data_IF_697749349366
#
_entry.id   IF_697749349366
#
_cell.length_a   1.000
_cell.length_b   1.000
_cell.length_c   1.000
_cell.angle_alpha   90.00
_cell.angle_beta   90.00
_cell.angle_gamma   90.00
#
_symmetry.space_group_name_H-M   'P 1'
#
loop_
_entity.id
_entity.type
_entity.pdbx_description
1 polymer ?
#
# COMPACT_ATOMS: atom_id res chain seq x y z
N UNK A 1 -55.95 -59.96 35.30
CA UNK A 1 -56.55 -59.11 35.53
C UNK A 1 -55.49 -57.74 36.50
N UNK A 2 -55.93 -56.79 36.20
CA UNK A 2 -55.19 -55.65 36.88
C UNK A 2 -53.81 -55.02 36.10
N UNK A 3 -54.11 -54.52 35.15
CA UNK A 3 -52.80 -53.32 34.82
C UNK A 3 -53.36 -52.26 35.42
N UNK A 4 -52.14 -51.58 36.66
CA UNK A 4 -52.02 -50.41 36.89
C UNK A 4 -51.20 -49.47 36.50
N UNK A 5 -52.09 -48.31 35.68
CA UNK A 5 -50.58 -47.37 35.13
C UNK A 5 -50.09 -46.14 36.34
N UNK A 6 -49.09 -45.99 36.66
CA UNK A 6 -48.23 -45.49 36.93
C UNK A 6 -48.35 -44.17 36.38
N UNK A 7 -49.41 -43.05 36.99
CA UNK A 7 -49.05 -41.40 36.15
C UNK A 7 -48.32 -40.68 37.23
N UNK A 8 -47.02 -40.84 36.52
CA UNK A 8 -46.14 -39.69 36.74
C UNK A 8 -46.05 -38.03 36.39
N UNK A 9 -46.32 -37.44 37.22
CA UNK A 9 -46.38 -36.09 37.20
C UNK A 9 -44.90 -35.67 36.88
N UNK A 10 -45.33 -34.59 35.53
CA UNK A 10 -44.26 -34.21 35.71
C UNK A 10 -44.09 -32.52 35.67
N UNK A 11 -43.15 -32.35 36.66
CA UNK A 11 -42.54 -31.15 36.84
C UNK A 11 -42.13 -30.47 35.94
N UNK A 12 -42.45 -29.38 35.39
CA UNK A 12 -42.12 -28.82 34.47
C UNK A 12 -41.26 -27.49 35.13
N UNK A 13 -39.80 -27.13 35.02
CA UNK A 13 -39.24 -25.65 35.82
C UNK A 13 -39.05 -25.61 34.36
N UNK A 14 -39.98 -24.19 34.78
CA UNK A 14 -39.75 -23.06 33.29
C UNK A 14 -38.29 -22.28 34.56
N UNK A 15 -37.12 -22.40 33.48
CA UNK A 15 -36.29 -21.89 33.39
C UNK A 15 -36.87 -20.44 32.78
N UNK A 16 -36.11 -19.10 33.60
CA UNK A 16 -36.40 -17.63 32.31
C UNK A 16 -35.35 -17.75 31.65
N UNK A 17 -35.89 -17.94 30.52
CA UNK A 17 -34.91 -17.09 28.92
C UNK A 17 -35.06 -16.01 29.17
N UNK A 18 -33.62 -15.83 29.93
CA UNK A 18 -32.90 -14.53 30.08
C UNK A 18 -32.56 -14.01 28.25
N UNK A 19 -33.35 -13.72 27.55
CA UNK A 19 -33.00 -13.04 26.45
C UNK A 19 -31.62 -11.81 26.54
N UNK A 20 -30.61 -12.25 26.44
CA UNK A 20 -29.11 -11.43 25.92
C UNK A 20 -29.87 -10.79 24.81
N UNK A 21 -30.42 -9.33 24.90
CA UNK A 21 -30.76 -8.63 23.92
C UNK A 21 -29.01 -8.41 23.09
N UNK A 22 -29.05 -9.14 22.58
CA UNK A 22 -27.42 -8.34 21.59
C UNK A 22 -27.71 -7.04 21.34
N UNK A 23 -26.90 -6.40 22.02
CA UNK A 23 -26.48 -4.62 21.45
C UNK A 23 -26.33 -4.73 20.11
N UNK A 24 -27.05 -4.06 19.45
CA UNK A 24 -26.97 -3.66 17.89
C UNK A 24 -25.66 -2.77 18.09
N UNK A 25 -24.95 -2.98 16.82
CA UNK A 25 -23.76 -2.03 16.94
C UNK A 25 -24.23 -0.72 16.02
N UNK A 26 -24.01 0.32 17.34
CA UNK A 26 -24.15 1.56 17.26
C UNK A 26 -24.11 2.22 15.80
N UNK A 27 -25.01 2.93 15.34
CA UNK A 27 -24.90 3.77 13.37
C UNK A 27 -23.66 4.48 14.25
N UNK A 28 -23.03 4.20 12.66
CA UNK A 28 -21.58 5.25 12.09
C UNK A 28 -21.72 6.76 12.65
N UNK A 29 -20.73 7.16 13.00
CA UNK A 29 -20.88 8.86 13.39
C UNK A 29 -19.74 9.47 13.07
N UNK A 30 -20.28 10.39 11.91
CA UNK A 30 -19.19 11.09 11.34
C UNK A 30 -18.96 12.68 12.30
N UNK A 31 -17.63 12.59 12.06
CA UNK A 31 -16.95 13.19 13.26
C UNK A 31 -15.97 14.59 12.47
N UNK A 32 -15.63 15.68 13.21
CA UNK A 32 -14.65 16.98 12.79
C UNK A 32 -13.14 16.58 13.72
N UNK A 33 -12.29 16.61 12.58
CA UNK A 33 -11.08 16.20 13.28
C UNK A 33 -9.95 17.97 13.30
N UNK A 34 -9.33 18.30 13.82
CA UNK A 34 -8.52 19.41 14.22
C UNK A 34 -6.61 18.61 13.61
N UNK A 35 -6.41 19.18 12.49
CA UNK A 35 -5.11 18.57 12.45
C UNK A 35 -4.21 19.74 13.43
N UNK A 36 -2.98 19.04 13.72
CA UNK A 36 -2.01 20.16 13.85
C UNK A 36 -1.86 21.67 13.61
N UNK A 37 -1.97 21.74 12.30
CA UNK A 37 -1.70 23.09 11.72
C UNK A 37 -3.25 23.26 11.37
N UNK A 38 -4.50 22.99 12.17
CA UNK A 38 -5.93 23.88 12.09
C UNK A 38 -6.82 23.20 11.15
N UNK A 39 -6.38 22.20 9.84
CA UNK A 39 -7.09 22.12 9.20
C UNK A 39 -8.04 21.35 9.46
N UNK A 40 -9.16 21.25 9.15
CA UNK A 40 -10.50 20.62 9.40
C UNK A 40 -10.49 19.16 8.35
N UNK A 41 -10.35 18.24 9.05
CA UNK A 41 -11.09 16.54 8.55
C UNK A 41 -11.36 15.95 8.91
N UNK A 42 -12.41 15.31 8.20
CA UNK A 42 -14.08 14.74 8.18
C UNK A 42 -13.67 13.04 8.20
N UNK A 43 -13.96 12.52 8.96
CA UNK A 43 -13.58 11.21 9.41
C UNK A 43 -15.00 10.46 9.82
N UNK A 44 -15.28 9.31 10.00
CA UNK A 44 -16.98 8.54 10.06
C UNK A 44 -16.08 6.97 11.00
N UNK A 45 -16.41 7.20 12.63
CA UNK A 45 -15.79 6.56 13.37
C UNK A 45 -17.20 5.45 13.30
N UNK A 46 -17.25 4.25 13.55
CA UNK A 46 -18.22 2.95 13.65
C UNK A 46 -17.45 2.24 14.88
N UNK A 47 -18.52 2.21 16.14
CA UNK A 47 -18.43 1.37 17.70
C UNK A 47 -18.78 0.07 16.93
N UNK A 48 -18.02 -0.79 17.47
CA UNK A 48 -18.72 -2.26 17.75
C UNK A 48 -19.77 -2.06 19.14
N UNK A 49 -20.64 -3.02 19.21
CA UNK A 49 -21.19 -3.21 20.24
C UNK A 49 -20.59 -3.19 21.55
N UNK A 50 -19.49 -3.73 21.58
CA UNK A 50 -18.41 -4.11 22.96
C UNK A 50 -17.22 -3.58 22.56
N UNK A 51 -16.35 -3.68 23.65
CA UNK A 51 -14.63 -3.28 23.39
C UNK A 51 -14.02 -4.54 22.63
N UNK A 52 -13.09 -3.92 21.96
CA UNK A 52 -12.57 -4.48 20.87
C UNK A 52 -11.67 -3.45 19.94
N UNK A 53 -10.72 -4.44 18.84
CA UNK A 53 -9.71 -3.60 18.44
C UNK A 53 -9.75 -2.78 17.49
N UNK A 54 -9.20 -1.44 17.29
CA UNK A 54 -9.46 -0.47 16.46
C UNK A 54 -8.82 -0.83 15.02
N UNK A 55 -9.10 0.17 14.30
CA UNK A 55 -9.12 -0.40 12.83
C UNK A 55 -9.15 1.12 12.13
N UNK A 56 -7.77 1.54 11.42
CA UNK A 56 -7.44 2.79 10.43
C UNK A 56 -7.69 2.68 9.05
N UNK A 57 -8.55 2.66 8.64
CA UNK A 57 -8.57 2.75 7.43
C UNK A 57 -8.73 3.93 5.95
N UNK A 58 -7.26 4.05 5.41
CA UNK A 58 -6.80 5.39 4.38
C UNK A 58 -7.21 4.80 2.83
N UNK A 59 -7.75 5.85 2.77
CA UNK A 59 -8.17 6.19 1.09
C UNK A 59 -7.32 6.46 -0.07
N UNK A 60 -7.45 5.42 -0.89
CA UNK A 60 -6.68 6.12 -2.13
C UNK A 60 -6.97 7.48 -2.71
N UNK A 61 -5.53 7.45 -3.59
CA UNK A 61 -5.79 9.11 -4.20
C UNK A 61 -6.73 9.54 -5.19
N UNK A 62 -7.81 9.32 -5.42
CA UNK A 62 -8.76 9.50 -6.00
C UNK A 62 -10.20 8.73 -5.78
N UNK A 63 -10.16 8.90 -3.96
CA UNK A 63 -11.41 8.61 -3.53
C UNK A 63 -11.43 9.48 -1.97
N UNK A 64 -12.73 9.07 -1.35
CA UNK A 64 -12.83 9.83 -0.08
C UNK A 64 -13.44 8.26 1.03
N UNK A 65 -13.48 8.29 2.49
CA UNK A 65 -13.65 7.92 3.15
C UNK A 65 -14.82 6.37 3.34
N UNK A 66 -15.73 7.09 2.57
CA UNK A 66 -16.99 5.87 2.39
C UNK A 66 -16.71 5.31 1.73
N UNK A 67 -15.81 4.86 0.73
CA UNK A 67 -15.44 3.62 0.19
C UNK A 67 -14.94 2.33 0.94
N UNK A 68 -15.02 2.69 2.20
CA UNK A 68 -14.71 1.74 3.19
C UNK A 68 -16.02 1.25 4.02
N UNK A 69 -17.21 2.14 3.45
CA UNK A 69 -18.51 1.82 4.49
C UNK A 69 -18.94 -0.03 4.63
N UNK A 70 -18.99 -0.69 3.22
CA UNK A 70 -19.24 -1.69 3.72
C UNK A 70 -18.55 -2.51 4.26
N UNK A 71 -17.47 -2.59 4.12
CA UNK A 71 -15.78 -3.06 4.86
C UNK A 71 -15.92 -2.75 6.50
N UNK A 72 -15.84 -1.58 6.53
CA UNK A 72 -16.39 -0.79 8.57
C UNK A 72 -17.63 -1.55 9.08
N UNK A 73 -18.82 -1.84 7.88
CA UNK A 73 -20.14 -2.29 8.48
C UNK A 73 -19.74 -3.66 8.81
N UNK A 74 -19.14 -4.29 8.10
CA UNK A 74 -18.49 -5.96 8.33
C UNK A 74 -17.69 -5.69 9.84
N UNK A 75 -16.84 -5.13 9.69
CA UNK A 75 -15.79 -4.80 10.91
C UNK A 75 -16.19 -5.09 12.14
N UNK A 76 -17.16 -3.94 12.08
CA UNK A 76 -17.89 -3.58 13.02
C UNK A 76 -18.71 -4.43 14.12
N UNK A 77 -19.33 -5.58 12.89
CA UNK A 77 -20.50 -6.86 13.13
C UNK A 77 -19.16 -7.75 14.01
N UNK A 78 -18.12 -7.63 13.28
CA UNK A 78 -17.09 -8.76 13.82
C UNK A 78 -16.35 -8.12 14.92
N UNK A 79 -16.92 -7.10 15.45
CA UNK A 79 -16.86 -6.51 17.37
C UNK A 79 -15.21 -5.94 16.88
N UNK A 80 -15.35 -5.48 15.98
CA UNK A 80 -14.13 -4.04 15.82
C UNK A 80 -14.33 -2.75 15.65
N UNK A 81 -13.80 -1.93 15.84
CA UNK A 81 -14.04 -0.60 15.69
C UNK A 81 -13.00 -0.02 15.16
N UNK A 82 -13.83 0.81 14.07
CA UNK A 82 -13.04 1.25 12.40
C UNK A 82 -13.73 2.92 12.77
N UNK A 83 -12.32 3.28 12.33
CA UNK A 83 -11.59 4.55 12.09
C UNK A 83 -11.64 4.97 10.50
N UNK A 84 -12.43 5.96 9.44
CA UNK A 84 -12.06 6.05 8.51
C UNK A 84 -12.23 7.42 8.24
N UNK A 85 -11.04 7.99 7.11
CA UNK A 85 -11.07 9.50 7.03
C UNK A 85 -10.45 10.19 6.03
N UNK A 86 -11.15 10.79 5.38
CA UNK A 86 -10.64 12.18 4.35
C UNK A 86 -9.60 12.66 4.35
N UNK A 87 -8.33 12.33 4.02
CA UNK A 87 -7.25 12.90 4.03
C UNK A 87 -7.28 14.61 3.27
N UNK A 88 -6.56 15.07 3.82
CA UNK A 88 -6.60 16.68 3.43
C UNK A 88 -6.24 16.84 1.81
N UNK A 89 -7.34 17.70 0.91
CA UNK A 89 -7.55 17.45 -0.23
C UNK A 89 -8.62 17.43 -0.77
N UNK A 90 -9.09 15.70 0.24
CA UNK A 90 -10.07 15.08 -0.38
C UNK A 90 -11.47 14.93 0.08
N UNK A 91 -12.30 14.44 -0.41
CA UNK A 91 -13.78 13.70 0.22
C UNK A 91 -14.78 15.82 0.75
N UNK A 92 -15.02 15.47 1.95
CA UNK A 92 -15.04 16.55 3.10
C UNK A 92 -14.23 17.34 3.73
N UNK A 93 -13.25 17.10 3.93
CA UNK A 93 -11.93 17.61 4.32
C UNK A 93 -11.40 19.24 3.87
N UNK A 94 -10.87 19.71 4.27
CA UNK A 94 -10.40 21.20 4.27
C UNK A 94 -9.19 20.61 3.26
N UNK A 95 -8.87 21.78 2.37
CA UNK A 95 -7.62 21.70 1.50
C UNK A 95 -7.34 21.87 0.21
N UNK A 96 -6.42 22.24 -0.72
CA UNK A 96 -6.21 22.20 -1.90
C UNK A 96 -6.96 20.78 -2.90
N UNK A 97 -7.54 21.21 -3.70
CA UNK A 97 -7.71 19.19 -4.02
C UNK A 97 -6.07 18.94 -5.03
N UNK A 98 -5.64 17.57 -4.92
CA UNK A 98 -4.39 17.23 -5.13
C UNK A 98 -3.77 17.58 -6.53
N UNK A 99 -4.96 17.47 -7.52
CA UNK A 99 -5.00 17.48 -9.01
C UNK A 99 -4.51 19.09 -9.43
N UNK A 100 -4.57 20.03 -8.32
CA UNK A 100 -4.67 21.75 -8.60
C UNK A 100 -3.45 22.09 -8.13
N UNK A 101 -2.59 20.71 -7.42
CA UNK A 101 -1.65 21.21 -6.60
C UNK A 101 0.11 21.23 -7.65
N UNK A 102 0.99 21.99 -7.57
CA UNK A 102 2.49 21.77 -8.25
C UNK A 102 2.86 20.40 -7.76
N UNK A 103 3.78 20.15 -8.57
CA UNK A 103 4.68 18.84 -8.27
C UNK A 103 5.65 19.16 -6.65
N UNK A 104 5.62 20.25 -6.55
CA UNK A 104 6.64 21.01 -5.05
C UNK A 104 5.46 20.54 -3.84
N UNK A 105 4.48 20.92 -4.34
CA UNK A 105 2.91 21.32 -3.68
C UNK A 105 2.80 19.62 -3.06
N UNK A 106 2.60 18.93 -3.93
CA UNK A 106 2.11 17.00 -3.85
C UNK A 106 3.25 16.80 -2.64
N UNK A 107 4.48 16.94 -3.35
CA UNK A 107 5.21 16.06 -2.28
C UNK A 107 5.73 17.36 -1.01
N UNK A 108 5.18 18.30 -0.39
CA UNK A 108 5.19 18.75 0.56
C UNK A 108 4.04 18.46 1.29
N UNK A 109 2.87 18.09 0.58
CA UNK A 109 1.82 17.78 0.96
C UNK A 109 1.54 15.96 1.38
N UNK A 110 1.99 15.02 0.70
CA UNK A 110 2.19 13.83 0.88
C UNK A 110 3.32 13.44 1.95
N UNK A 111 4.55 14.02 1.64
CA UNK A 111 5.30 13.71 2.53
C UNK A 111 5.52 14.66 4.23
N UNK A 112 4.98 15.74 4.46
CA UNK A 112 5.06 16.28 5.54
C UNK A 112 3.64 16.88 6.14
N UNK A 113 2.56 16.90 5.43
CA UNK A 113 1.31 16.60 5.60
C UNK A 113 0.24 15.88 5.56
N UNK A 114 -0.20 15.01 5.03
CA UNK A 114 -1.06 14.11 5.17
C UNK A 114 -0.50 13.20 6.52
N UNK A 115 1.02 12.99 6.43
CA UNK A 115 1.47 12.33 8.13
C UNK A 115 0.64 12.85 9.09
N UNK A 116 0.44 14.00 9.18
CA UNK A 116 -0.35 14.97 9.88
C UNK A 116 -1.92 14.55 10.57
N UNK A 117 -2.68 14.11 9.37
CA UNK A 117 -4.12 14.05 8.96
C UNK A 117 -4.02 12.62 9.54
N UNK A 118 -3.16 11.77 9.27
CA UNK A 118 -2.98 10.22 9.29
C UNK A 118 -2.93 9.68 11.17
N UNK A 119 -1.49 10.50 11.83
CA UNK A 119 -1.82 10.88 13.02
C UNK A 119 -2.94 11.14 13.73
N UNK A 120 -3.68 12.45 13.16
CA UNK A 120 -4.94 13.03 13.88
C UNK A 120 -5.80 11.82 13.81
N UNK A 121 -5.98 11.20 12.72
CA UNK A 121 -7.07 10.27 13.12
C UNK A 121 -6.78 8.97 13.72
N UNK A 122 -5.51 8.26 13.55
CA UNK A 122 -4.98 7.22 15.12
C UNK A 122 -5.38 8.13 16.25
N UNK A 123 -4.96 9.39 16.64
CA UNK A 123 -4.92 10.11 17.89
C UNK A 123 -6.34 10.11 18.44
N UNK A 124 -7.61 10.10 17.69
CA UNK A 124 -8.67 10.19 17.57
C UNK A 124 -9.06 9.14 18.00
N UNK A 125 -8.95 7.72 17.47
CA UNK A 125 -9.23 5.78 17.32
C UNK A 125 -8.68 5.95 18.58
N UNK A 126 -7.37 5.94 18.94
CA UNK A 126 -7.12 4.95 20.29
C UNK A 126 -8.09 5.68 21.58
N UNK A 127 -8.09 6.97 21.66
CA UNK A 127 -8.83 7.19 23.01
C UNK A 127 -10.34 7.01 23.15
N UNK A 128 -10.73 6.13 22.27
CA UNK A 128 -12.33 5.91 22.29
C UNK A 128 -12.53 4.55 22.89
N UNK A 129 -13.27 5.11 24.53
CA UNK A 129 -13.63 4.02 25.00
C UNK A 129 -13.87 2.24 24.55
N UNK A 130 -14.47 2.33 23.40
CA UNK A 130 -14.77 0.90 22.42
C UNK A 130 -13.44 0.23 22.18
N UNK A 131 -12.37 1.08 22.20
CA UNK A 131 -11.20 0.84 21.35
C UNK A 131 -10.29 -0.05 22.72
N UNK A 132 -9.90 -1.41 22.08
CA UNK A 132 -9.05 -2.46 23.18
C UNK A 132 -7.79 -1.69 23.56
N UNK A 133 -6.87 -1.77 24.16
CA UNK A 133 -5.23 -1.49 24.42
C UNK A 133 -4.48 -2.06 23.52
N UNK A 134 -3.85 -1.84 22.70
CA UNK A 134 -2.35 -2.69 22.44
C UNK A 134 -2.83 -3.61 21.16
N UNK A 135 -3.94 -3.59 20.59
CA UNK A 135 -4.53 -4.35 18.99
C UNK A 135 -4.94 -3.26 18.32
N UNK A 136 -4.13 -2.74 17.48
CA UNK A 136 -4.35 -2.14 16.40
C UNK A 136 -4.71 -2.51 14.77
N UNK A 137 -5.45 -1.93 13.97
CA UNK A 137 -4.96 -2.60 12.63
C UNK A 137 -4.83 -1.33 11.84
N UNK A 138 -3.80 -0.92 10.98
CA UNK A 138 -4.06 -0.19 9.91
C UNK A 138 -4.06 -0.57 8.44
N UNK A 139 -4.99 -0.51 7.53
CA UNK A 139 -5.06 -0.41 6.16
C UNK A 139 -5.12 0.40 5.18
N UNK A 140 -5.03 0.71 4.13
CA UNK A 140 -4.93 1.53 2.97
C UNK A 140 -5.05 0.74 1.32
N UNK A 141 -5.48 1.53 0.58
CA UNK A 141 -5.52 1.32 -0.65
C UNK A 141 -4.43 2.41 -1.37
N UNK A 142 -3.94 2.51 -2.68
CA UNK A 142 -2.97 2.88 -3.35
C UNK A 142 -1.81 4.11 -2.41
N UNK A 143 -2.34 5.02 -2.50
CA UNK A 143 -1.12 5.50 -1.34
C UNK A 143 -1.64 5.76 -0.12
N UNK A 144 -2.30 5.31 0.70
CA UNK A 144 -3.08 5.13 1.65
C UNK A 144 -2.31 3.77 2.15
N UNK A 145 -1.49 3.22 1.56
CA UNK A 145 -0.54 1.88 2.03
C UNK A 145 0.51 2.60 2.55
N UNK A 146 1.45 3.33 1.90
CA UNK A 146 2.68 4.15 2.25
C UNK A 146 2.20 4.90 3.73
N UNK A 147 1.05 4.90 3.79
CA UNK A 147 0.71 5.83 5.23
C UNK A 147 0.19 5.12 6.23
N UNK A 148 -0.48 3.77 5.83
CA UNK A 148 -0.50 2.53 6.31
C UNK A 148 1.25 1.84 7.38
N UNK A 149 1.85 2.10 6.63
CA UNK A 149 2.91 1.62 6.88
C UNK A 149 3.82 2.24 7.87
N UNK A 150 3.76 3.91 7.20
CA UNK A 150 4.39 4.77 8.63
C UNK A 150 3.72 4.99 9.64
N UNK A 151 2.36 4.78 9.77
CA UNK A 151 2.20 4.60 11.01
C UNK A 151 2.00 3.41 11.80
N UNK A 152 2.36 2.17 10.94
CA UNK A 152 3.02 1.33 12.07
C UNK A 152 4.23 1.23 12.74
N UNK A 153 5.27 2.41 11.72
CA UNK A 153 6.71 2.37 12.23
C UNK A 153 6.48 3.44 13.43
N UNK A 154 5.75 4.13 13.60
CA UNK A 154 5.41 4.96 14.70
C UNK A 154 4.66 4.79 15.87
N UNK A 155 3.70 3.34 15.69
CA UNK A 155 2.94 2.70 16.92
C UNK A 155 2.92 1.09 16.83
N UNK A 156 4.03 1.21 17.39
CA UNK A 156 4.07 -0.43 17.82
C UNK A 156 2.87 -1.13 18.55
N UNK A 157 1.69 -0.38 18.74
CA UNK A 157 0.45 -0.70 19.16
C UNK A 157 -0.09 -1.96 17.48
N UNK A 158 0.42 -1.26 16.67
CA UNK A 158 -0.55 -1.89 15.15
C UNK A 158 0.15 -2.94 14.99
N UNK A 159 -0.41 -4.29 15.33
CA UNK A 159 -0.29 -5.54 14.71
C UNK A 159 -0.76 -5.95 13.86
N UNK A 160 -1.17 -5.65 12.48
CA UNK A 160 -1.61 -6.02 11.29
C UNK A 160 -2.17 -4.86 10.21
N UNK A 161 -1.36 -5.60 8.86
CA UNK A 161 -1.77 -4.10 8.27
C UNK A 161 -2.91 -5.03 7.15
N UNK A 162 -3.61 -4.29 6.32
CA UNK A 162 -4.15 -4.51 4.88
C UNK A 162 -3.51 -3.59 4.05
N UNK A 163 -2.75 -3.86 2.72
CA UNK A 163 -2.77 -3.35 2.20
C UNK A 163 -3.25 -3.63 0.39
N UNK A 164 -3.99 -2.69 -0.55
CA UNK A 164 -4.46 -2.36 -1.56
C UNK A 164 -3.49 -2.04 -2.44
N UNK A 165 -3.17 -2.80 -3.42
CA UNK A 165 -2.58 -2.25 -5.11
C UNK A 165 -1.93 -1.21 -4.59
N UNK A 166 -0.23 -1.24 -4.05
CA UNK A 166 0.67 -0.30 -3.95
C UNK A 166 1.69 -0.86 -2.93
N UNK A 167 3.24 -0.08 -2.92
CA UNK A 167 3.96 -0.72 -2.28
C UNK A 167 4.65 0.73 -1.13
N UNK A 168 5.24 0.32 -0.48
CA UNK A 168 5.43 1.41 0.25
C UNK A 168 7.41 1.84 -0.22
N UNK A 169 7.52 3.33 0.81
CA UNK A 169 9.08 3.48 0.16
C UNK A 169 10.11 2.95 0.89
N UNK A 170 11.31 3.23 0.59
CA UNK A 170 12.62 2.56 0.92
C UNK A 170 12.57 2.16 2.55
N UNK A 171 12.13 3.91 3.22
CA UNK A 171 11.84 3.14 4.49
C UNK A 171 10.79 2.74 5.50
N UNK A 172 10.15 2.47 4.82
CA UNK A 172 8.27 1.44 5.14
C UNK A 172 8.96 0.00 4.58
N UNK A 173 9.48 -0.59 3.56
CA UNK A 173 10.24 -1.37 2.96
C UNK A 173 11.09 -1.82 4.17
N UNK A 174 12.44 -1.05 4.69
CA UNK A 174 13.31 -1.48 5.92
C UNK A 174 12.56 -1.72 7.18
N UNK A 175 11.52 -1.03 7.21
CA UNK A 175 10.85 -1.51 8.85
C UNK A 175 9.87 -2.91 8.78
N UNK A 176 9.49 -2.96 7.28
CA UNK A 176 8.66 -4.47 7.45
C UNK A 176 9.71 -5.46 7.33
N UNK A 177 11.05 -5.50 6.70
CA UNK A 177 11.98 -6.77 7.13
C UNK A 177 12.53 -6.86 8.60
N UNK A 178 12.43 -5.30 9.28
CA UNK A 178 12.63 -5.90 10.32
C UNK A 178 12.16 -6.05 11.39
N UNK A 179 10.67 -6.37 11.10
CA UNK A 179 9.68 -6.71 11.96
C UNK A 179 8.93 -7.70 11.10
N UNK A 180 9.31 -9.03 10.36
CA UNK A 180 8.98 -9.98 9.68
C UNK A 180 7.83 -10.75 10.37
N UNK A 181 7.69 -10.72 11.77
CA UNK A 181 6.32 -11.17 12.35
C UNK A 181 5.08 -10.11 12.64
N UNK A 182 5.20 -9.28 11.44
CA UNK A 182 3.99 -8.42 11.44
C UNK A 182 3.19 -8.82 9.99
N UNK A 183 1.91 -9.52 10.36
CA UNK A 183 1.38 -10.20 9.84
C UNK A 183 0.87 -8.97 8.55
N UNK A 184 0.71 -9.26 7.49
CA UNK A 184 -0.26 -8.55 6.70
C UNK A 184 -0.57 -9.07 5.38
N UNK A 185 -1.99 -8.74 5.13
CA UNK A 185 -2.75 -8.84 3.75
C UNK A 185 -2.73 -7.88 2.99
N UNK A 186 -2.84 -8.50 1.31
CA UNK A 186 -1.89 -7.53 0.18
C UNK A 186 -2.92 -8.27 -0.81
N UNK A 187 -3.70 -7.56 -1.31
CA UNK A 187 -4.25 -7.82 -2.58
C UNK A 187 -3.87 -6.57 -4.05
N UNK A 188 -3.97 -7.22 -4.82
CA UNK A 188 -3.58 -6.54 -6.02
C UNK A 188 -4.44 -7.41 -7.39
N UNK A 189 -4.66 -6.65 -8.41
CA UNK A 189 -5.22 -7.53 -9.60
C UNK A 189 -4.32 -7.24 -10.92
N UNK A 190 -4.43 -7.95 -11.94
CA UNK A 190 -3.03 -7.83 -13.20
C UNK A 190 -3.68 -6.33 -13.83
N UNK A 191 -4.54 -6.40 -14.30
CA UNK A 191 -5.46 -5.09 -14.82
C UNK A 191 -5.33 -3.84 -14.24
N UNK A 192 -4.85 -3.85 -13.27
CA UNK A 192 -4.51 -2.80 -12.28
C UNK A 192 -3.82 -1.58 -13.33
N UNK A 193 -4.40 -0.37 -12.95
CA UNK A 193 -3.86 0.96 -14.48
C UNK A 193 -2.53 1.34 -13.59
N UNK A 194 -2.17 0.54 -12.42
CA UNK A 194 -0.80 1.19 -11.89
C UNK A 194 0.48 0.08 -12.73
N UNK A 195 1.36 0.33 -13.50
CA UNK A 195 1.92 -0.56 -14.09
C UNK A 195 3.19 -1.41 -12.85
N UNK A 196 2.94 -2.45 -12.96
CA UNK A 196 3.80 -3.59 -12.18
C UNK A 196 3.43 -3.89 -10.59
N UNK A 197 2.75 -3.01 -10.16
CA UNK A 197 2.05 -3.22 -8.88
C UNK A 197 2.04 -4.19 -8.15
N UNK A 198 1.49 -5.62 -9.58
CA UNK A 198 1.34 -6.71 -8.61
C UNK A 198 2.57 -7.38 -8.61
N UNK A 199 3.73 -7.30 -9.06
CA UNK A 199 5.03 -8.07 -9.10
C UNK A 199 5.48 -7.12 -7.72
N UNK A 200 5.39 -5.45 -7.64
CA UNK A 200 5.76 -5.08 -6.31
C UNK A 200 5.15 -5.52 -4.73
N UNK A 201 4.05 -5.58 -5.17
CA UNK A 201 3.29 -6.26 -4.01
C UNK A 201 3.59 -7.53 -3.57
N UNK A 202 3.78 -8.76 -4.79
CA UNK A 202 4.20 -10.06 -4.33
C UNK A 202 5.74 -9.69 -3.72
N UNK A 203 6.80 -8.90 -4.86
CA UNK A 203 7.88 -8.52 -3.33
C UNK A 203 7.32 -8.08 -2.33
N UNK A 204 6.75 -6.97 -1.91
CA UNK A 204 6.30 -6.61 -0.50
C UNK A 204 5.69 -7.43 0.53
N UNK A 205 5.18 -8.62 -0.16
CA UNK A 205 4.11 -9.83 0.88
C UNK A 205 5.49 -11.11 0.91
N UNK A 206 6.54 -10.66 0.71
CA UNK A 206 8.28 -11.46 0.84
C UNK A 206 8.74 -11.09 2.25
N UNK A 207 8.12 -9.50 2.57
CA UNK A 207 8.91 -9.00 3.84
C UNK A 207 8.62 -9.47 5.37
N UNK A 208 7.24 -9.74 5.55
CA UNK A 208 6.59 -10.66 6.75
C UNK A 208 7.00 -12.27 6.30
N UNK A 209 7.52 -13.17 7.33
CA UNK A 209 7.34 -14.20 7.32
C UNK A 209 6.43 -14.95 8.59
N UNK A 210 4.89 -13.83 9.19
CA UNK A 210 4.16 -14.60 9.72
C UNK A 210 3.63 -15.52 9.32
N UNK A 211 3.03 -17.09 9.67
CA UNK A 211 2.18 -17.47 9.12
C UNK A 211 0.84 -17.51 8.48
N UNK A 212 0.47 -15.88 8.88
CA UNK A 212 -0.97 -15.67 8.70
C UNK A 212 -0.91 -14.81 7.34
N UNK A 213 0.23 -14.10 6.89
CA UNK A 213 0.89 -13.21 5.89
C UNK A 213 -0.09 -13.44 4.80
N UNK A 214 -0.88 -12.70 3.60
CA UNK A 214 -2.05 -13.19 2.96
C UNK A 214 -1.66 -12.47 1.88
N UNK A 215 -1.31 -13.14 0.93
CA UNK A 215 -1.23 -12.25 -0.79
C UNK A 215 -2.17 -12.78 -1.88
N UNK A 216 -2.96 -11.87 -2.03
CA UNK A 216 -4.50 -11.76 -3.33
C UNK A 216 -3.98 -11.34 -4.77
N UNK A 217 -3.68 -12.01 -5.44
CA UNK A 217 -3.67 -11.68 -7.34
C UNK A 217 -4.76 -11.70 -7.82
N UNK A 218 -5.48 -10.70 -8.25
CA UNK A 218 -6.68 -11.47 -9.30
C UNK A 218 -6.17 -11.08 -10.46
N UNK A 219 -6.49 -11.61 -11.63
CA UNK A 219 -6.71 -11.55 -13.21
C UNK A 219 -7.56 -10.24 -13.55
N UNK A 220 -8.68 -9.98 -12.72
CA UNK A 220 -9.53 -8.56 -13.04
C UNK A 220 -9.79 -8.31 -12.04
N UNK A 221 -10.14 -6.79 -11.10
CA UNK A 221 -10.15 -6.36 -10.57
C UNK A 221 -9.55 -4.57 -10.09
N UNK A 222 -8.71 -4.31 -11.28
CA UNK A 222 -8.61 -2.57 -11.05
C UNK A 222 -7.72 -2.29 -9.70
N UNK A 223 -8.00 -1.32 -9.71
CA UNK A 223 -6.78 -0.54 -8.95
C UNK A 223 -7.73 -0.42 -7.23
N UNK A 224 -6.95 -1.11 -6.37
CA UNK A 224 -6.74 -0.60 -5.33
C UNK A 224 -8.82 -1.22 -4.39
N UNK A 225 -9.21 -0.06 -4.02
CA UNK A 225 -10.88 -0.50 -3.57
C UNK A 225 -11.78 -1.19 -4.92
N UNK A 226 -11.32 -0.38 -6.13
CA UNK A 226 -12.19 -1.41 -7.58
C UNK A 226 -12.14 -2.35 -6.79
N UNK A 227 -11.22 -3.22 -6.24
CA UNK A 227 -11.56 -4.88 -6.44
C UNK A 227 -12.70 -5.20 -5.40
N UNK A 228 -13.34 -4.25 -4.41
CA UNK A 228 -14.35 -4.75 -3.92
C UNK A 228 -15.82 -4.93 -5.00
N UNK A 229 -15.71 -4.06 -5.56
CA UNK A 229 -17.05 -4.69 -6.72
C UNK A 229 -16.48 -5.95 -8.14
N UNK A 230 -15.33 -6.10 -8.07
CA UNK A 230 -15.20 -7.24 -8.53
C UNK A 230 -14.94 -8.53 -8.46
N UNK A 231 -14.56 -8.20 -6.90
CA UNK A 231 -14.37 -9.97 -5.83
C UNK A 231 -15.39 -9.39 -4.32
N UNK A 232 -16.64 -9.26 -4.82
CA UNK A 232 -17.47 -9.20 -3.34
C UNK A 232 -16.90 -9.65 -1.95
N UNK A 233 -16.75 -10.98 -2.11
CA UNK A 233 -15.92 -11.95 -1.49
C UNK A 233 -14.61 -10.90 -0.21
N UNK A 234 -13.97 -10.28 -1.21
CA UNK A 234 -12.72 -9.69 -0.82
C UNK A 234 -13.24 -8.76 1.03
N UNK A 235 -14.21 -8.27 1.04
CA UNK A 235 -14.62 -7.49 2.17
C UNK A 235 -14.25 -8.27 3.37
N UNK A 236 -15.28 -9.76 2.97
CA UNK A 236 -15.30 -10.41 4.10
C UNK A 236 -14.06 -11.49 4.68
N UNK A 237 -13.44 -11.82 3.44
CA UNK A 237 -11.73 -12.57 3.66
C UNK A 237 -11.04 -11.27 4.41
N UNK A 238 -11.06 -10.18 3.82
CA UNK A 238 -10.25 -9.07 4.92
C UNK A 238 -10.94 -9.42 6.58
N UNK A 239 -11.99 -9.06 6.77
CA UNK A 239 -12.75 -9.21 8.22
C UNK A 239 -12.18 -10.85 8.93
N UNK A 240 -12.40 -11.68 8.35
CA UNK A 240 -11.86 -12.86 8.72
C UNK A 240 -10.34 -13.13 9.17
N UNK A 241 -9.25 -12.20 8.07
CA UNK A 241 -8.48 -12.73 8.45
C UNK A 241 -7.59 -11.95 9.44
N UNK A 242 -8.68 -10.11 9.49
CA UNK A 242 -8.21 -9.47 10.59
C UNK A 242 -8.25 -10.03 12.18
N UNK A 243 -9.80 -10.60 11.92
CA UNK A 243 -10.19 -11.36 13.49
C UNK A 243 -9.51 -12.58 14.29
N UNK A 244 -8.35 -13.02 12.50
CA UNK A 244 -7.47 -14.41 12.96
C UNK A 244 -6.13 -13.10 13.43
N UNK A 245 -6.04 -12.80 13.11
CA UNK A 245 -4.32 -11.70 13.20
C UNK A 245 -4.56 -10.81 14.66
N UNK A 246 -5.46 -10.29 14.28
CA UNK A 246 -5.56 -9.69 16.14
C UNK A 246 -5.84 -10.65 17.32
N UNK A 247 -5.80 -12.18 16.61
CA UNK A 247 -5.94 -13.00 18.30
C UNK A 247 -4.99 -13.70 18.37
N UNK A 248 -3.85 -13.37 17.50
CA UNK A 248 -3.21 -13.85 17.17
C UNK A 248 -1.59 -12.94 16.89
N UNK A 249 -1.52 -12.42 17.79
CA UNK A 249 -0.31 -11.30 17.42
C UNK A 249 1.36 -11.95 17.26
N UNK A 250 1.46 -13.19 18.39
CA UNK A 250 2.34 -13.52 18.41
C UNK A 250 3.26 -14.72 18.01
N UNK A 251 2.36 -15.11 16.76
CA UNK A 251 3.16 -16.41 16.11
C UNK A 251 4.28 -16.33 15.39
N UNK A 252 5.14 -17.59 15.94
CA UNK A 252 6.43 -17.82 15.59
C UNK A 252 6.49 -17.74 13.85
N UNK A 253 7.62 -17.15 13.63
CA UNK A 253 8.11 -16.40 12.44
C UNK A 253 8.09 -18.27 11.60
N UNK A 254 7.67 -18.48 10.32
CA UNK A 254 7.87 -19.55 8.78
C UNK A 254 9.38 -19.85 8.79
N UNK A 255 9.87 -21.07 8.29
CA UNK A 255 11.14 -20.68 7.94
C UNK A 255 10.90 -20.05 6.51
N UNK A 256 11.25 -18.81 5.92
CA UNK A 256 11.66 -18.33 5.06
C UNK A 256 9.85 -17.65 4.69
N UNK A 257 10.09 -16.76 3.69
CA UNK A 257 8.61 -16.04 2.80
C UNK A 257 8.41 -17.53 1.65
N UNK A 258 7.07 -17.53 1.88
CA UNK A 258 6.23 -18.50 0.52
C UNK A 258 6.37 -17.93 -0.64
N UNK A 259 6.22 -16.36 -0.34
CA UNK A 259 6.66 -15.46 -1.94
C UNK A 259 8.14 -15.52 -2.68
N UNK A 260 8.90 -15.93 -2.38
CA UNK A 260 10.11 -15.82 -2.56
C UNK A 260 10.12 -16.75 -3.71
N UNK A 261 10.95 -15.86 -4.78
CA UNK A 261 11.67 -15.98 -6.31
C UNK A 261 12.55 -15.41 -6.39
N UNK A 262 13.74 -15.92 -7.74
CA UNK A 262 14.76 -15.13 -8.31
C UNK A 262 14.33 -13.56 -8.19
N UNK A 263 13.30 -12.86 -8.55
CA UNK A 263 12.73 -12.03 -8.88
C UNK A 263 12.61 -11.32 -7.38
N UNK A 264 11.84 -11.31 -6.41
CA UNK A 264 12.41 -10.70 -5.19
C UNK A 264 13.59 -10.98 -4.52
N UNK A 265 14.03 -12.02 -4.90
CA UNK A 265 15.69 -11.78 -4.05
C UNK A 265 16.18 -11.11 -4.79
N UNK A 266 16.16 -10.54 -6.27
CA UNK A 266 17.34 -9.68 -6.83
C UNK A 266 16.78 -7.83 -6.24
N UNK A 267 15.63 -7.98 -6.25
CA UNK A 267 14.60 -6.45 -5.31
C UNK A 267 15.18 -6.67 -4.35
N UNK A 268 15.47 -7.93 -3.40
CA UNK A 268 16.10 -7.66 -1.83
C UNK A 268 17.12 -7.25 -1.91
N UNK A 269 17.99 -7.77 -3.05
CA UNK A 269 19.55 -7.52 -3.23
C UNK A 269 20.01 -5.59 -3.50
N UNK A 270 19.10 -4.98 -4.24
CA UNK A 270 19.13 -4.09 -5.16
C UNK A 270 19.29 -2.65 -3.82
N UNK A 271 17.83 -3.26 -2.79
CA UNK A 271 17.71 -2.58 -1.27
C UNK A 271 18.55 -2.25 -0.27
N UNK A 272 19.80 -3.32 -0.53
CA UNK A 272 21.19 -3.35 0.21
C UNK A 272 22.11 -2.24 0.11
N UNK A 273 22.24 -1.66 1.70
CA UNK A 273 22.64 -0.28 1.21
C UNK A 273 24.33 -0.34 0.53
N UNK A 274 24.47 0.41 -0.69
CA UNK A 274 25.05 0.46 -1.59
C UNK A 274 25.28 -0.85 -2.80
N UNK A 275 24.76 -2.06 -2.65
CA UNK A 275 24.32 -3.10 -3.15
C UNK A 275 24.03 -2.46 -4.93
N UNK A 276 22.99 -1.72 -4.85
CA UNK A 276 22.55 -1.12 -6.32
C UNK A 276 23.69 -1.02 -7.44
N UNK A 277 24.55 -0.11 -7.00
CA UNK A 277 25.94 0.28 -7.75
C UNK A 277 26.42 -1.09 -8.94
N UNK A 278 26.08 -2.12 -8.05
CA UNK A 278 26.16 -3.62 -8.62
C UNK A 278 24.88 -4.27 -9.44
N UNK A 279 24.18 -3.26 -9.60
CA UNK A 279 22.80 -3.84 -10.42
C UNK A 279 23.02 -4.80 -11.49
N UNK A 280 23.84 -5.03 -12.49
CA UNK A 280 23.92 -5.55 -13.60
C UNK A 280 24.67 -6.87 -13.14
N UNK A 281 25.46 -7.12 -11.82
CA UNK A 281 26.04 -8.39 -11.28
C UNK A 281 25.10 -8.96 -10.53
N UNK A 282 24.24 -8.15 -9.99
CA UNK A 282 23.01 -9.27 -9.17
C UNK A 282 21.87 -9.47 -10.03
N UNK A 283 21.71 -8.73 -10.95
CA UNK A 283 20.41 -9.48 -12.49
C UNK A 283 21.08 -10.65 -12.83
N UNK A 284 22.42 -10.48 -13.10
CA UNK A 284 22.97 -12.06 -13.71
C UNK A 284 23.49 -13.15 -12.54
N UNK A 285 23.82 -12.53 -11.21
CA UNK A 285 23.51 -14.00 -10.06
C UNK A 285 21.97 -14.38 -10.01
N UNK A 286 21.18 -13.43 -10.40
CA UNK A 286 19.49 -14.24 -10.29
C UNK A 286 18.96 -14.67 -11.30
N UNK A 287 19.27 -14.10 -12.44
CA UNK A 287 18.84 -14.92 -13.51
C UNK A 287 19.73 -15.53 -14.63
N UNK A 288 21.25 -15.56 -14.55
CA UNK A 288 21.86 -15.92 -15.60
C UNK A 288 22.69 -14.98 -16.22
N UNK A 289 23.73 -15.17 -16.94
CA UNK A 289 24.90 -14.04 -17.93
C UNK A 289 24.07 -13.58 -19.07
N UNK A 290 22.88 -14.36 -19.59
CA UNK A 290 21.95 -14.13 -20.73
C UNK A 290 20.99 -14.95 -20.58
N UNK A 291 19.87 -14.32 -19.58
CA UNK A 291 17.98 -14.66 -19.49
C UNK A 291 17.51 -14.52 -20.88
N UNK A 292 16.61 -15.39 -21.43
CA UNK A 292 15.78 -15.13 -22.30
C UNK A 292 15.09 -14.37 -22.43
N UNK A 293 15.18 -13.08 -22.39
CA UNK A 293 14.20 -12.01 -22.18
C UNK A 293 14.64 -11.46 -20.75
N UNK A 294 13.48 -9.83 -20.57
CA UNK A 294 13.92 -9.55 -19.39
C UNK A 294 13.00 -10.16 -18.13
N UNK A 295 13.93 -10.57 -17.14
CA UNK A 295 12.88 -11.30 -15.80
C UNK A 295 12.09 -10.69 -14.93
N UNK A 296 13.09 -9.36 -14.86
CA UNK A 296 12.08 -8.23 -14.36
C UNK A 296 11.19 -6.95 -15.40
N UNK A 297 10.24 -6.59 -15.07
CA UNK A 297 9.66 -5.78 -15.65
C UNK A 297 10.05 -4.11 -16.06
N UNK A 298 10.08 -3.80 -17.00
CA UNK A 298 10.50 -2.28 -16.91
C UNK A 298 10.67 -1.25 -16.11
N UNK A 299 9.14 -1.20 -15.81
CA UNK A 299 8.03 -0.20 -14.87
C UNK A 299 9.12 -0.96 -13.66
N UNK A 300 8.70 -2.04 -13.09
CA UNK A 300 9.46 -2.55 -11.66
C UNK A 300 10.89 -1.82 -11.08
N UNK A 301 11.39 -2.07 -12.45
CA UNK A 301 13.34 -1.34 -12.39
C UNK A 301 13.49 0.09 -12.49
N UNK A 302 11.97 0.74 -13.03
CA UNK A 302 11.99 2.29 -13.40
C UNK A 302 11.38 2.51 -12.06
N UNK A 303 10.73 2.03 -10.85
CA UNK A 303 10.02 2.44 -9.69
C UNK A 303 11.59 2.00 -9.04
N UNK A 304 11.59 0.61 -8.68
CA UNK A 304 13.48 0.74 -7.70
C UNK A 304 14.57 1.44 -8.28
N UNK A 305 14.70 2.29 -9.85
CA UNK A 305 15.75 3.13 -10.05
C UNK A 305 15.18 4.55 -9.35
N UNK A 306 14.00 5.35 -9.38
CA UNK A 306 13.30 6.30 -8.85
C UNK A 306 13.45 6.21 -7.08
N UNK A 307 13.18 4.97 -6.54
CA UNK A 307 13.24 5.13 -5.00
C UNK A 307 14.86 5.18 -4.76
N UNK A 308 16.04 4.47 -5.56
CA UNK A 308 16.76 5.09 -5.00
C UNK A 308 17.42 6.30 -5.14
N UNK A 309 17.20 6.94 -6.61
CA UNK A 309 16.89 8.07 -6.61
C UNK A 309 16.52 9.67 -5.81
N UNK A 310 15.66 8.86 -5.33
CA UNK A 310 14.73 10.39 -4.36
C UNK A 310 15.41 9.97 -2.75
N UNK A 311 15.87 8.77 -2.59
CA UNK A 311 16.83 8.51 -1.36
C UNK A 311 18.06 9.27 -1.37
N UNK A 312 18.89 9.63 -2.35
CA UNK A 312 20.37 10.20 -2.95
C UNK A 312 21.29 9.21 -3.11
N UNK A 313 20.64 8.12 -3.30
CA UNK A 313 21.64 7.26 -4.10
C UNK A 313 21.55 7.02 -5.50
N UNK A 314 22.53 8.08 -5.92
CA UNK A 314 22.42 8.48 -8.00
C UNK A 314 23.00 7.56 -8.39
N UNK A 315 24.03 6.92 -7.78
CA UNK A 315 24.92 5.85 -8.20
C UNK A 315 24.49 4.74 -8.87
N UNK A 316 23.65 4.03 -7.61
CA UNK A 316 22.41 3.10 -7.05
C UNK A 316 22.00 2.83 -8.69
N UNK A 317 21.12 4.27 -8.48
CA UNK A 317 19.93 4.54 -9.08
C UNK A 317 20.41 4.62 -10.64
N UNK A 318 21.41 5.11 -11.22
CA UNK A 318 22.13 5.53 -12.28
C UNK A 318 22.12 3.56 -13.01
N UNK A 319 22.60 3.19 -12.06
CA UNK A 319 23.31 1.73 -12.58
C UNK A 319 21.80 0.62 -12.06
N UNK A 320 20.88 0.82 -11.82
CA UNK A 320 19.49 0.20 -12.15
C UNK A 320 19.03 0.76 -13.49
N UNK A 321 18.59 2.23 -13.60
CA UNK A 321 18.06 2.53 -14.89
C UNK A 321 19.21 2.27 -16.00
N UNK A 322 20.39 1.86 -16.11
CA UNK A 322 21.32 1.67 -17.28
C UNK A 322 20.56 0.07 -17.21
N UNK A 323 20.85 -0.97 -16.23
CA UNK A 323 20.08 -2.20 -16.20
C UNK A 323 19.04 -2.03 -16.64
N UNK A 324 17.85 -1.12 -16.54
CA UNK A 324 16.83 -1.59 -17.27
C UNK A 324 16.76 -0.85 -18.96
N UNK A 325 17.58 0.21 -19.29
CA UNK A 325 17.58 0.50 -20.39
C UNK A 325 18.49 -0.77 -21.34
N UNK A 326 19.09 -1.54 -20.62
CA UNK A 326 19.83 -2.44 -21.21
C UNK A 326 18.68 -3.64 -21.86
N UNK A 327 18.15 -3.72 -20.89
CA UNK A 327 17.40 -5.09 -21.03
C UNK A 327 15.54 -4.39 -21.69
N UNK A 328 15.61 -3.47 -21.97
CA UNK A 328 14.41 -2.43 -22.93
C UNK A 328 15.22 -1.73 -23.69
N UNK A 329 15.41 -2.01 -24.54
CA UNK A 329 16.60 -0.76 -25.57
C UNK A 329 16.26 -0.45 -26.89
N UNK A 330 14.52 -0.26 -26.28
CA UNK A 330 13.94 0.32 -27.56
C UNK A 330 12.49 1.52 -26.92
N UNK A 331 12.52 1.12 -25.47
CA UNK A 331 11.38 1.77 -24.34
C UNK A 331 11.82 3.56 -24.47
N UNK A 332 11.47 4.27 -24.95
CA UNK A 332 11.67 5.94 -24.94
C UNK A 332 11.67 6.01 -23.19
N UNK A 333 10.94 5.23 -22.00
CA UNK A 333 10.44 5.63 -20.82
C UNK A 333 12.07 5.56 -20.10
N UNK A 334 13.04 4.21 -20.48
CA UNK A 334 13.86 3.92 -20.06
C UNK A 334 15.23 5.26 -20.12
N UNK A 335 15.67 5.66 -21.02
CA UNK A 335 16.04 6.71 -21.40
C UNK A 335 15.72 8.01 -20.85
N UNK A 336 14.43 8.54 -20.76
CA UNK A 336 14.29 9.45 -20.06
C UNK A 336 14.27 9.67 -18.53
N UNK A 337 14.02 8.24 -17.66
CA UNK A 337 14.37 8.05 -16.40
C UNK A 337 16.21 7.59 -15.96
N UNK A 338 16.94 7.33 -17.10
CA UNK A 338 18.03 7.56 -17.04
C UNK A 338 19.11 8.45 -17.24
N UNK A 339 18.18 9.42 -18.48
CA UNK A 339 18.32 11.31 -17.87
C UNK A 339 18.16 11.63 -16.67
N UNK A 340 17.36 11.49 -15.26
CA UNK A 340 17.00 12.19 -14.75
C UNK A 340 18.33 12.25 -13.34
N UNK A 341 18.57 10.29 -13.76
CA UNK A 341 19.50 9.91 -13.19
C UNK A 341 20.90 10.35 -13.06
N UNK A 342 21.17 11.13 -14.31
CA UNK A 342 22.68 11.53 -14.97
C UNK A 342 22.19 13.14 -14.38
N UNK A 343 21.26 13.46 -14.52
CA UNK A 343 21.14 15.21 -14.27
C UNK A 343 21.35 15.60 -13.06
N UNK A 344 20.33 14.50 -11.84
CA UNK A 344 20.69 14.77 -10.39
C UNK A 344 22.26 14.24 -10.55
N UNK A 345 22.72 13.48 -10.51
CA UNK A 345 24.02 13.68 -10.85
C UNK A 345 25.38 14.54 -10.81
N UNK A 346 24.79 15.52 -11.82
CA UNK A 346 25.46 16.36 -12.24
C UNK A 346 26.10 16.07 -13.88
N UNK A 347 25.57 14.51 -14.18
CA UNK A 347 26.62 14.74 -15.63
C UNK A 347 25.16 15.13 -16.56
N UNK A 348 25.79 16.32 -17.05
CA UNK A 348 25.01 17.17 -17.79
C UNK A 348 24.70 16.57 -19.25
N UNK A 349 26.19 16.09 -20.26
CA UNK A 349 25.78 15.72 -21.35
C UNK A 349 25.02 14.31 -21.59
N UNK A 350 25.37 13.71 -20.51
CA UNK A 350 25.11 12.39 -20.72
C UNK A 350 23.40 12.52 -20.29
N UNK A 351 22.85 13.33 -19.28
CA UNK A 351 21.65 13.53 -19.32
C UNK A 351 20.63 14.26 -20.82
N UNK A 352 21.48 14.76 -21.51
CA UNK A 352 21.11 15.57 -22.37
C UNK A 352 20.93 14.66 -23.72
N UNK A 353 22.28 13.36 -24.07
CA UNK A 353 22.18 12.66 -24.98
C UNK A 353 20.70 11.39 -24.55
N UNK A 354 20.35 11.14 -23.47
CA UNK A 354 19.46 10.25 -23.17
C UNK A 354 18.27 11.10 -23.45
N UNK A 355 17.71 12.08 -23.15
CA UNK A 355 16.72 13.01 -23.47
C UNK A 355 16.60 13.13 -24.99
N UNK A 356 17.13 13.84 -25.63
CA UNK A 356 17.02 13.35 -26.88
C UNK A 356 16.73 11.55 -27.41
N UNK A 357 17.74 10.72 -27.01
CA UNK A 357 17.27 9.29 -27.52
C UNK A 357 15.95 9.00 -26.80
N UNK A 358 15.38 9.26 -26.06
CA UNK A 358 13.53 9.27 -25.40
C UNK A 358 12.91 10.14 -25.93
N UNK A 359 13.14 11.26 -26.93
CA UNK A 359 12.56 11.92 -27.97
C UNK A 359 12.68 10.84 -29.31
N UNK A 360 13.95 10.61 -29.60
CA UNK A 360 14.00 9.98 -31.05
C UNK A 360 13.15 8.33 -31.06
N UNK A 361 13.16 7.90 -30.10
CA UNK A 361 12.76 6.38 -29.97
C UNK A 361 10.60 6.71 -29.56
N UNK A 362 10.52 7.74 -29.22
CA UNK A 362 9.06 8.47 -28.70
C UNK A 362 8.00 8.36 -30.22
N UNK A 363 9.49 9.18 -31.06
CA UNK A 363 8.53 9.37 -32.58
C UNK A 363 8.00 7.76 -33.21
N UNK A 364 8.38 6.66 -32.62
CA UNK A 364 8.12 5.74 -33.94
C UNK A 364 7.53 4.72 -32.40
N UNK A 365 7.31 5.02 -31.11
CA UNK A 365 6.56 4.28 -30.31
C UNK A 365 4.92 4.42 -30.33
N UNK A 366 4.34 2.95 -30.65
CA UNK A 366 3.17 2.41 -30.58
C UNK A 366 2.75 1.63 -29.47
N UNK A 367 3.53 1.71 -28.24
CA UNK A 367 3.24 0.26 -27.16
C UNK A 367 2.43 1.33 -26.21
N UNK A 368 3.08 2.40 -25.60
CA UNK A 368 3.07 3.39 -24.73
C UNK A 368 1.44 4.37 -25.12
N UNK A 369 0.31 4.28 -24.03
CA UNK A 369 -0.85 4.92 -24.19
C UNK A 369 -0.24 6.40 -24.76
N UNK A 370 -1.21 7.38 -25.00
CA UNK A 370 -0.79 8.54 -25.54
C UNK A 370 -1.18 9.68 -24.76
N UNK A 371 -1.14 9.82 -23.21
CA UNK A 371 -0.96 10.27 -22.05
C UNK A 371 0.81 9.99 -21.56
N UNK A 372 0.94 9.01 -21.55
CA UNK A 372 2.30 8.00 -20.83
C UNK A 372 3.30 8.80 -22.20
N UNK A 373 2.99 8.46 -23.62
CA UNK A 373 3.85 9.16 -24.40
C UNK A 373 3.85 10.69 -24.38
N UNK A 374 2.51 11.27 -24.21
CA UNK A 374 2.96 12.74 -23.72
C UNK A 374 4.21 13.38 -22.49
N UNK A 375 3.70 12.25 -21.21
CA UNK A 375 4.23 13.03 -20.15
C UNK A 375 5.98 12.10 -20.40
N UNK A 376 6.88 11.06 -20.94
CA UNK A 376 7.92 11.44 -21.73
C UNK A 376 8.51 12.22 -21.90
N UNK A 377 7.68 13.08 -23.47
CA UNK A 377 8.01 14.06 -24.12
C UNK A 377 7.98 15.31 -23.35
N UNK A 378 7.26 15.57 -22.34
CA UNK A 378 7.63 16.71 -22.17
C UNK A 378 8.24 16.61 -20.52
N UNK A 379 8.64 15.66 -19.94
CA UNK A 379 9.72 15.21 -19.22
C UNK A 379 11.22 15.81 -19.85
N UNK A 380 11.01 14.67 -21.09
CA UNK A 380 12.74 15.06 -21.75
C UNK A 380 12.82 16.51 -22.69
N UNK A 381 11.96 17.28 -23.01
CA UNK A 381 11.78 18.85 -23.05
C UNK A 381 12.32 19.38 -22.46
N UNK A 382 11.47 19.47 -21.36
CA UNK A 382 11.84 19.93 -19.84
C UNK A 382 13.24 19.66 -19.59
N UNK A 383 13.93 18.38 -19.45
CA UNK A 383 15.43 18.39 -19.41
C UNK A 383 16.57 19.42 -20.01
N UNK A 384 15.90 19.24 -21.66
CA UNK A 384 16.50 19.84 -22.49
C UNK A 384 16.78 21.39 -22.44
N UNK A 385 15.54 21.94 -21.78
CA UNK A 385 15.08 23.20 -21.74
C UNK A 385 16.35 23.66 -20.49
N UNK A 386 16.11 23.07 -19.61
CA UNK A 386 16.65 23.28 -17.98
C UNK A 386 18.20 22.85 -18.33
N UNK A 387 18.74 22.58 -19.29
CA UNK A 387 20.23 21.72 -19.56
C UNK A 387 20.89 23.31 -20.92
N UNK A 388 20.03 23.72 -21.03
CA UNK A 388 20.34 25.13 -22.18
C UNK A 388 20.60 26.29 -21.75
N UNK A 389 20.22 26.51 -20.18
CA UNK A 389 19.80 27.78 -19.87
C UNK A 389 21.37 28.45 -19.45
N UNK A 390 22.00 29.02 -19.10
CA UNK A 390 23.05 29.53 -19.22
C UNK A 390 23.17 29.95 -17.17
N UNK A 391 23.97 29.22 -16.71
CA UNK A 391 24.36 29.70 -15.20
C UNK A 391 24.50 30.55 -14.99
#
# INVERSE_FOLDING_TARGET
>A
MLARSLCKILLVFLFPAFAVAGQEARAPRVVDLTAPDGLKLKGTFSAAAASGPGVLLLHQCNRQRKVWDDLARRMTAAGMNVMTVDLRGYGDSEGTPIDKLTPEEVDMVFNEKIPLDVETAYQFLVVQPAVSPGILVAGGASCGVNQSVHLAMKHPEIKALVLLSEITDMEGRSFLRAHPSLPLFLATAEDDADPGVSDLMQWLSTFSTNPHTKFVRYKTGGHGVEMFVAHPELPMSIVDWVTIAVRSPNVAPAKGSPNASPVTQFLDALDQPGAAANAPQLYAEAFGKHPKGAAVSEVVLNRVGYDHLQNGDKKGAIAILKLNASLYPNSPNVYDSLGDAYLADGQKDLARQNAHKALDLLAHDTTDPEDRRKAIRDSAEQKLKQLSQPR
#
